data_IF_169758247805
#
_entry.id   IF_169758247805
#
_cell.length_a   1.000
_cell.length_b   1.000
_cell.length_c   1.000
_cell.angle_alpha   90.00
_cell.angle_beta   90.00
_cell.angle_gamma   90.00
#
_symmetry.space_group_name_H-M   'P 1'
#
loop_
_entity.id
_entity.type
_entity.pdbx_description
1 polymer ?
#
# COMPACT_ATOMS: atom_id res chain seq x y z
N UNK A 1 9.06 34.40 4.22
CA UNK A 1 7.72 33.00 4.40
C UNK A 1 8.11 31.57 4.02
N UNK A 2 8.33 31.00 4.83
CA UNK A 2 8.93 29.37 4.54
C UNK A 2 8.01 28.48 4.65
N UNK A 3 8.32 27.37 3.73
CA UNK A 3 7.41 26.36 3.47
C UNK A 3 7.96 24.77 3.54
N UNK A 4 7.13 23.66 3.49
CA UNK A 4 7.51 22.63 3.61
C UNK A 4 6.67 21.09 3.17
N UNK A 5 6.78 20.50 2.51
CA UNK A 5 5.89 19.08 2.07
C UNK A 5 6.40 17.83 2.54
N UNK A 6 6.25 16.96 2.91
CA UNK A 6 6.36 15.94 3.04
C UNK A 6 5.43 14.52 2.51
N UNK A 7 6.36 13.59 1.68
CA UNK A 7 5.76 12.18 1.23
C UNK A 7 7.10 11.30 2.05
N UNK A 8 5.70 10.00 2.04
CA UNK A 8 6.77 9.08 2.85
C UNK A 8 6.30 7.87 1.38
N UNK A 9 7.57 7.01 1.67
CA UNK A 9 7.84 5.62 0.78
C UNK A 9 8.11 4.72 1.47
N UNK A 10 7.33 3.60 1.64
CA UNK A 10 7.78 2.44 2.36
C UNK A 10 6.82 1.43 2.29
N UNK A 11 7.66 -0.13 2.79
CA UNK A 11 7.38 -1.24 2.71
C UNK A 11 6.11 -1.59 2.87
N UNK A 12 5.06 -2.34 2.64
CA UNK A 12 3.84 -2.55 2.53
C UNK A 12 3.98 -3.31 4.38
N UNK A 13 2.90 -2.85 5.40
CA UNK A 13 3.35 -3.52 6.13
C UNK A 13 2.60 -4.71 6.80
N UNK A 14 3.21 -5.95 6.76
CA UNK A 14 2.91 -7.27 6.95
C UNK A 14 4.12 -8.18 6.77
N UNK A 15 3.82 -9.14 7.41
CA UNK A 15 4.69 -9.86 7.09
C UNK A 15 4.97 -11.03 5.90
N UNK A 16 5.97 -10.68 5.10
CA UNK A 16 6.03 -10.81 3.65
C UNK A 16 7.58 -11.21 3.52
N UNK A 17 7.62 -12.16 2.47
CA UNK A 17 9.12 -12.36 1.97
C UNK A 17 9.63 -12.84 0.74
N UNK A 18 10.37 -12.80 0.22
CA UNK A 18 11.10 -13.11 -1.29
C UNK A 18 11.71 -14.29 -0.98
N UNK A 19 12.44 -15.29 -1.27
CA UNK A 19 12.84 -16.53 -1.74
C UNK A 19 14.38 -15.81 -2.72
N UNK A 20 15.17 -15.30 -1.35
CA UNK A 20 16.48 -14.30 -2.27
C UNK A 20 17.73 -15.59 -2.50
N UNK A 21 17.47 -17.13 -2.36
CA UNK A 21 18.74 -17.82 -2.23
C UNK A 21 18.97 -18.16 -3.77
N UNK A 22 17.30 -18.31 -4.75
CA UNK A 22 18.12 -18.42 -5.77
C UNK A 22 18.00 -16.84 -6.99
N UNK A 23 19.29 -16.90 -7.49
CA UNK A 23 19.23 -15.50 -8.17
C UNK A 23 18.25 -15.64 -9.26
N UNK A 24 16.89 -15.32 -8.82
CA UNK A 24 15.73 -15.13 -10.32
C UNK A 24 15.52 -13.73 -10.37
N UNK A 25 15.38 -12.87 -11.68
CA UNK A 25 14.93 -12.22 -12.00
C UNK A 25 13.95 -11.24 -10.96
N UNK A 26 13.02 -11.87 -10.46
CA UNK A 26 11.88 -11.85 -9.92
C UNK A 26 11.09 -12.84 -9.18
N UNK A 27 12.16 -12.75 -7.97
CA UNK A 27 11.82 -13.40 -6.59
C UNK A 27 10.11 -13.70 -5.97
N UNK A 28 9.47 -14.26 -5.98
CA UNK A 28 8.18 -14.79 -5.71
C UNK A 28 8.18 -14.29 -3.97
N UNK A 29 6.89 -13.47 -4.64
CA UNK A 29 6.25 -13.10 -2.93
C UNK A 29 5.36 -14.16 -2.10
N UNK A 30 6.38 -13.62 -0.63
CA UNK A 30 5.28 -15.27 0.04
C UNK A 30 4.26 -14.59 1.26
N UNK A 31 3.66 -14.37 1.69
CA UNK A 31 3.02 -13.88 3.06
C UNK A 31 3.01 -15.33 4.00
N UNK A 32 4.02 -14.95 4.54
CA UNK A 32 4.74 -15.38 5.57
C UNK A 32 3.44 -15.79 7.08
N UNK A 33 2.35 -14.78 7.58
CA UNK A 33 2.44 -14.83 8.71
C UNK A 33 0.93 -14.36 8.10
N UNK A 34 -0.71 -14.76 8.81
CA UNK A 34 -1.52 -14.47 8.51
C UNK A 34 -2.30 -13.17 9.90
N UNK A 35 -2.18 -12.13 9.82
CA UNK A 35 -2.81 -10.86 10.45
C UNK A 35 -4.17 -10.72 10.36
N UNK A 36 -5.24 -11.40 10.83
CA UNK A 36 -6.69 -11.30 10.84
C UNK A 36 -7.16 -10.47 11.24
N UNK A 37 -6.63 -9.89 12.13
CA UNK A 37 -6.93 -8.96 12.83
C UNK A 37 -6.31 -7.32 12.41
N UNK A 38 -5.31 -7.21 11.36
CA UNK A 38 -4.26 -6.06 10.65
C UNK A 38 -3.77 -5.44 12.14
N UNK A 39 -2.80 -6.12 13.13
CA UNK A 39 -1.86 -6.00 14.37
C UNK A 39 -1.23 -5.35 13.86
N UNK A 40 -0.03 -5.39 12.88
CA UNK A 40 1.12 -4.73 12.48
C UNK A 40 0.52 -3.55 11.60
N UNK A 41 -0.01 -3.67 10.55
CA UNK A 41 -0.75 -2.38 9.84
C UNK A 41 -1.22 -1.57 10.56
N UNK A 42 -2.13 -2.08 11.85
CA UNK A 42 -2.13 -0.77 13.06
C UNK A 42 -1.09 0.02 13.55
N UNK A 43 -0.33 -0.65 14.13
CA UNK A 43 0.87 -0.07 15.43
C UNK A 43 1.65 0.73 14.05
N UNK A 44 1.77 0.36 12.54
CA UNK A 44 2.65 1.08 11.68
C UNK A 44 1.71 2.64 11.56
N UNK A 45 0.17 2.06 10.60
CA UNK A 45 -0.84 3.85 11.00
C UNK A 45 -0.60 4.53 11.92
N UNK A 46 -0.79 4.00 13.46
CA UNK A 46 -0.63 5.00 14.45
C UNK A 46 0.62 5.56 14.80
N UNK A 47 1.93 4.97 14.31
CA UNK A 47 2.58 5.61 14.74
C UNK A 47 3.24 6.23 13.17
N UNK A 48 2.80 6.81 12.41
CA UNK A 48 2.17 7.55 11.08
C UNK A 48 1.74 8.15 11.13
N UNK A 49 0.33 8.46 11.95
CA UNK A 49 -0.67 8.98 12.67
C UNK A 49 0.06 10.22 13.59
N UNK A 50 0.68 9.48 14.51
CA UNK A 50 1.08 10.27 15.55
C UNK A 50 2.43 11.09 15.09
N UNK A 51 3.12 10.88 14.22
CA UNK A 51 4.05 11.54 13.62
C UNK A 51 3.53 12.89 12.53
N UNK A 52 2.87 12.20 11.63
CA UNK A 52 2.34 13.28 10.52
C UNK A 52 0.39 13.79 10.49
N UNK A 53 0.22 13.61 11.47
CA UNK A 53 -1.30 13.82 11.66
C UNK A 53 -2.32 12.42 10.89
N UNK A 54 -3.78 13.02 10.62
CA UNK A 54 -4.76 11.96 10.39
C UNK A 54 -5.32 13.12 9.14
N UNK A 55 -5.73 12.68 7.89
CA UNK A 55 -5.85 11.24 7.76
C UNK A 55 -4.34 10.83 6.90
N UNK A 56 -4.50 9.45 7.22
CA UNK A 56 -3.11 9.38 6.16
C UNK A 56 -3.68 8.31 4.62
N UNK A 57 -2.96 8.89 3.81
CA UNK A 57 -3.57 8.70 2.23
C UNK A 57 -2.38 7.66 1.45
N UNK A 58 -2.45 6.38 1.78
CA UNK A 58 -2.25 5.18 1.06
C UNK A 58 -2.31 5.85 -0.75
N UNK A 59 -1.01 5.66 -1.34
CA UNK A 59 -0.75 5.70 -2.75
C UNK A 59 -0.47 4.02 -3.22
N UNK A 60 -1.57 3.32 -3.85
CA UNK A 60 -0.93 1.99 -4.15
C UNK A 60 -0.43 2.41 -6.05
N UNK A 61 0.63 1.83 -6.32
CA UNK A 61 0.55 2.18 -8.09
C UNK A 61 1.18 0.47 -8.43
N UNK A 62 0.77 -0.17 -7.93
CA UNK A 62 0.82 -2.28 -8.81
C UNK A 62 -0.26 -2.03 -9.75
N UNK A 63 0.15 -2.70 -10.60
CA UNK A 63 -0.78 -3.35 -11.67
C UNK A 63 -1.87 -4.02 -11.14
N UNK A 64 -3.41 -3.37 -11.84
CA UNK A 64 -4.08 -3.90 -11.47
C UNK A 64 -4.39 -5.91 -12.05
N UNK A 65 -3.57 -5.68 -13.46
CA UNK A 65 -3.74 -6.59 -14.50
C UNK A 65 -2.19 -7.79 -14.60
N UNK A 66 -2.30 -8.87 -13.67
CA UNK A 66 -0.69 -9.13 -14.07
C UNK A 66 -1.42 -10.77 -14.38
N UNK A 67 -0.58 -11.41 -15.21
CA UNK A 67 -0.84 -12.73 -16.06
C UNK A 67 -0.58 -14.02 -14.95
N UNK A 68 -0.06 -13.61 -13.64
CA UNK A 68 0.52 -14.09 -12.39
C UNK A 68 0.23 -13.54 -11.48
N UNK A 69 -0.44 -13.35 -10.45
CA UNK A 69 -0.15 -12.80 -9.06
C UNK A 69 0.90 -12.70 -8.57
N UNK A 70 1.59 -11.36 -8.80
CA UNK A 70 2.90 -11.15 -7.83
C UNK A 70 2.53 -10.17 -6.93
N UNK A 71 2.28 -9.02 -7.40
CA UNK A 71 2.56 -8.08 -6.23
C UNK A 71 0.72 -7.54 -5.81
N UNK A 72 0.33 -8.28 -6.46
CA UNK A 72 -1.48 -7.86 -6.59
C UNK A 72 -1.50 -8.92 -4.72
N UNK A 73 -0.63 -9.83 -4.58
CA UNK A 73 -0.77 -10.02 -3.28
C UNK A 73 -0.64 -9.67 -2.46
N UNK A 74 0.23 -8.72 -1.84
CA UNK A 74 0.71 -7.60 -1.31
C UNK A 74 -0.43 -6.05 -0.89
N UNK A 75 -0.88 -6.05 -2.18
CA UNK A 75 -2.33 -5.26 -2.60
C UNK A 75 -3.35 -5.99 -1.82
N UNK A 76 -3.84 -6.87 -1.94
CA UNK A 76 -4.95 -7.92 -1.34
C UNK A 76 -4.42 -7.71 0.33
N UNK A 77 -3.55 -8.05 0.52
CA UNK A 77 -2.89 -7.77 2.53
C UNK A 77 -3.19 -6.38 3.10
N UNK A 78 -2.71 -5.35 2.07
CA UNK A 78 -3.01 -4.01 2.66
C UNK A 78 -4.66 -3.52 2.30
N UNK A 79 -5.19 -3.51 1.13
CA UNK A 79 -6.76 -3.32 1.46
C UNK A 79 -7.42 -3.83 2.27
N UNK A 80 -6.52 -5.19 2.62
CA UNK A 80 -8.04 -5.72 3.33
C UNK A 80 -7.77 -5.13 5.31
N UNK A 81 -6.08 -4.91 4.79
CA UNK A 81 -6.10 -4.33 6.43
C UNK A 81 -6.48 -2.76 6.71
N UNK A 82 -6.85 -1.95 5.90
CA UNK A 82 -7.30 -1.05 5.82
C UNK A 82 -8.40 -0.84 5.34
N UNK A 83 -9.13 -1.69 5.07
CA UNK A 83 -10.87 -1.86 5.31
C UNK A 83 -10.82 -2.64 6.58
N UNK A 84 -10.18 -2.83 7.47
CA UNK A 84 -10.47 -3.54 8.55
C UNK A 84 -10.45 -2.28 9.75
N UNK A 85 -9.69 -1.63 9.74
CA UNK A 85 -9.11 -0.81 10.59
C UNK A 85 -9.77 0.11 10.54
N UNK A 86 -10.31 0.60 9.14
CA UNK A 86 -11.39 1.58 9.23
C UNK A 86 -12.71 1.35 9.59
N UNK A 87 -13.08 0.26 9.94
CA UNK A 87 -14.05 0.11 11.17
C UNK A 87 -14.29 0.34 12.46
N UNK A 88 -12.96 0.98 12.99
CA UNK A 88 -12.93 1.64 14.01
C UNK A 88 -12.38 3.02 14.19
N UNK A 89 -11.91 3.84 13.35
CA UNK A 89 -11.74 4.70 13.12
C UNK A 89 -12.75 5.89 12.73
N UNK A 90 -12.84 7.18 13.56
CA UNK A 90 -13.32 7.70 12.71
C UNK A 90 -13.57 8.09 11.33
N UNK A 91 -14.87 8.64 10.51
CA UNK A 91 -14.78 8.66 9.33
C UNK A 91 -13.85 10.07 8.88
N UNK A 92 -13.79 11.25 9.58
CA UNK A 92 -12.98 12.02 9.49
C UNK A 92 -11.22 11.25 9.65
N UNK A 93 -10.68 10.45 10.42
CA UNK A 93 -9.61 9.31 10.75
C UNK A 93 -9.04 8.56 9.73
N UNK A 94 -10.42 8.53 8.92
CA UNK A 94 -10.71 7.08 8.14
C UNK A 94 -8.93 7.10 6.93
N UNK A 95 -8.60 5.93 6.90
CA UNK A 95 -7.59 5.78 6.09
C UNK A 95 -7.43 5.63 4.37
N UNK A 96 -7.41 7.06 3.67
CA UNK A 96 -7.80 6.95 2.17
C UNK A 96 -6.68 5.82 1.55
N UNK A 97 -7.42 4.70 1.02
CA UNK A 97 -6.67 4.17 -0.02
C UNK A 97 -6.90 4.12 -1.46
N UNK A 98 -5.73 4.57 -2.36
CA UNK A 98 -6.35 5.21 -3.75
C UNK A 98 -5.25 4.06 -4.21
N UNK A 99 -5.92 2.95 -5.54
CA UNK A 99 -5.08 2.02 -6.42
C UNK A 99 -5.30 2.35 -8.02
N UNK A 100 -4.20 3.06 -8.01
CA UNK A 100 -3.37 3.44 -9.65
C UNK A 100 -2.53 2.52 -10.10
N UNK A 101 -3.29 2.46 -11.50
CA UNK A 101 -2.62 1.28 -12.41
C UNK A 101 -1.98 2.35 -13.61
N UNK A 102 -1.02 2.73 -13.48
CA UNK A 102 0.09 4.03 -13.74
C UNK A 102 0.32 3.40 -15.19
N UNK A 103 0.07 1.93 -15.37
CA UNK A 103 1.09 1.40 -16.67
C UNK A 103 0.09 1.16 -17.52
N UNK A 104 -1.50 0.84 -17.33
CA UNK A 104 -2.85 1.96 -17.86
C UNK A 104 -2.81 3.06 -18.51
N UNK A 105 -2.84 3.70 -17.40
CA UNK A 105 -3.17 5.32 -17.85
C UNK A 105 -1.72 5.70 -18.64
N UNK A 106 -1.05 5.01 -19.06
CA UNK A 106 -0.02 5.85 -19.92
C UNK A 106 -0.07 5.32 -21.50
N UNK A 107 -0.46 4.41 -21.45
CA UNK A 107 -1.63 3.91 -23.00
C UNK A 107 -2.46 4.70 -22.87
N UNK A 108 -3.01 5.65 -22.48
CA UNK A 108 -4.39 6.37 -22.95
C UNK A 108 -3.90 7.46 -23.87
N UNK A 109 -4.79 7.85 -25.02
CA UNK A 109 -4.03 9.24 -25.74
C UNK A 109 -3.98 10.98 -25.08
N UNK A 110 -4.49 10.75 -23.95
CA UNK A 110 -4.42 12.04 -23.12
C UNK A 110 -3.84 11.97 -21.84
N UNK A 111 -2.60 11.35 -22.00
CA UNK A 111 -2.32 10.47 -20.43
C UNK A 111 -1.72 11.53 -19.39
N UNK A 112 -2.48 12.72 -18.65
CA UNK A 112 -2.59 13.03 -17.25
C UNK A 112 -2.43 12.48 -16.77
N UNK A 113 -2.04 11.56 -16.31
CA UNK A 113 -2.18 10.52 -14.89
C UNK A 113 -1.63 11.09 -13.80
N UNK A 114 -0.84 12.13 -14.00
CA UNK A 114 -0.86 13.05 -12.17
C UNK A 114 -1.43 14.41 -12.18
N UNK A 115 -2.21 14.61 -12.58
CA UNK A 115 -3.01 15.77 -13.22
C UNK A 115 -4.26 15.84 -12.03
#
# INVERSE_FOLDING_TARGET
>A
RFSSFVQMRGSIPSFWSQDISKMVPKPAIMIDRSDPFAEIPAKHFNNLMTRYGSPIMILNLVKKREKKKHESLLTEVISNAVKYLNQFLPPENAIQYFHLDMARMNKGADAKVLD
#
